data_IF_171113803482
#
_entry.id   IF_171113803482
#
_cell.length_a   1.000
_cell.length_b   1.000
_cell.length_c   1.000
_cell.angle_alpha   90.00
_cell.angle_beta   90.00
_cell.angle_gamma   90.00
#
_symmetry.space_group_name_H-M   'P 1'
#
loop_
_entity.id
_entity.type
_entity.pdbx_description
1 polymer ?
#
# COMPACT_ATOMS: atom_id res chain seq x y z
N UNK A 1 -8.06 13.02 -6.90
CA UNK A 1 -6.90 12.70 -6.93
C UNK A 1 -6.24 13.85 -7.02
N UNK A 2 -4.72 13.79 -5.88
CA UNK A 2 -4.19 14.41 -5.82
C UNK A 2 -2.19 13.82 -5.75
N UNK A 3 -1.87 15.04 -6.33
CA UNK A 3 -0.40 14.53 -6.93
C UNK A 3 0.63 15.83 -5.86
N UNK A 4 1.31 15.54 -4.84
CA UNK A 4 1.78 16.57 -3.93
C UNK A 4 2.63 16.09 -3.17
N UNK A 5 3.72 16.95 -2.04
CA UNK A 5 4.64 16.22 -1.22
C UNK A 5 3.82 16.09 -0.08
N UNK A 6 4.40 14.96 0.78
CA UNK A 6 4.00 14.72 1.89
C UNK A 6 4.63 15.06 2.43
N UNK A 7 4.62 15.08 4.28
CA UNK A 7 5.74 14.73 5.45
C UNK A 7 5.47 13.85 6.11
N UNK A 8 6.35 12.94 6.55
CA UNK A 8 6.78 12.09 7.17
C UNK A 8 8.05 12.36 8.70
N UNK A 9 7.44 12.42 10.12
CA UNK A 9 8.64 12.56 10.98
C UNK A 9 9.40 11.58 11.11
N UNK A 10 9.52 9.91 10.19
CA UNK A 10 9.71 8.88 10.68
C UNK A 10 11.59 8.95 10.09
N UNK A 11 12.02 8.01 10.60
CA UNK A 11 13.59 8.21 10.20
C UNK A 11 13.76 7.54 8.85
N UNK A 12 14.91 8.72 8.28
CA UNK A 12 14.80 8.37 6.69
C UNK A 12 15.63 7.20 6.55
N UNK A 13 15.45 6.28 6.01
CA UNK A 13 15.84 4.97 5.00
C UNK A 13 15.92 4.97 3.83
N UNK A 14 16.40 3.82 3.21
CA UNK A 14 16.83 3.62 2.11
C UNK A 14 15.34 3.63 1.19
N UNK A 15 14.84 4.37 0.15
CA UNK A 15 13.59 4.78 -0.34
C UNK A 15 12.49 4.96 0.73
N UNK A 16 12.91 5.77 2.01
CA UNK A 16 12.31 5.98 2.99
C UNK A 16 11.98 7.32 3.10
N UNK A 17 11.60 8.75 2.70
CA UNK A 17 12.05 10.25 2.84
C UNK A 17 11.45 11.03 3.71
N UNK A 18 11.63 11.71 4.64
CA UNK A 18 11.14 12.61 5.31
C UNK A 18 9.99 13.37 4.73
N UNK A 19 10.87 13.95 3.33
CA UNK A 19 9.61 15.00 2.14
C UNK A 19 9.94 14.10 0.99
N UNK A 20 8.79 13.60 0.92
CA UNK A 20 8.57 12.54 -0.50
C UNK A 20 6.94 13.07 -1.34
N UNK A 21 7.06 12.46 -2.48
CA UNK A 21 5.72 12.59 -3.65
C UNK A 21 4.62 11.51 -3.07
N UNK A 22 3.76 11.29 -3.57
CA UNK A 22 2.56 10.79 -3.06
C UNK A 22 1.49 11.09 -4.23
N UNK A 23 0.85 10.26 -4.50
CA UNK A 23 -0.23 10.29 -5.59
C UNK A 23 -1.32 9.43 -4.98
N UNK A 24 -2.38 10.16 -4.62
CA UNK A 24 -3.66 9.79 -3.50
C UNK A 24 -4.31 9.75 -4.67
N UNK A 25 -5.30 8.66 -4.33
CA UNK A 25 -6.69 8.52 -5.05
C UNK A 25 -7.72 8.35 -3.97
N UNK A 26 -8.62 8.91 -3.84
CA UNK A 26 -9.96 8.58 -2.81
C UNK A 26 -11.37 8.82 -3.98
N UNK A 27 -11.99 7.75 -3.23
CA UNK A 27 -13.76 7.48 -3.27
C UNK A 27 -14.66 8.42 -2.14
N UNK A 28 -15.07 9.60 -2.13
CA UNK A 28 -15.98 9.90 -0.80
C UNK A 28 -17.23 9.80 -1.23
N UNK A 29 -18.08 9.16 -0.28
CA UNK A 29 -19.68 8.64 -0.35
C UNK A 29 -19.68 10.32 0.61
N UNK A 30 -21.20 10.68 0.39
CA UNK A 30 -22.59 11.06 1.23
C UNK A 30 -23.30 10.31 1.74
N UNK A 31 -23.09 10.25 3.25
CA UNK A 31 -23.71 9.56 3.80
C UNK A 31 -23.62 7.91 4.37
N UNK A 32 -23.05 7.23 2.38
CA UNK A 32 -22.84 6.05 2.06
C UNK A 32 -21.93 5.71 1.26
N UNK A 33 -20.93 4.78 1.11
CA UNK A 33 -20.07 4.26 0.26
C UNK A 33 -20.65 3.24 0.05
N UNK A 34 -21.33 2.51 -1.47
CA UNK A 34 -21.08 1.01 -2.21
C UNK A 34 -19.79 0.56 -2.18
N UNK A 35 -19.48 -0.79 -1.86
CA UNK A 35 -18.62 -1.52 -2.04
C UNK A 35 -17.92 -1.75 -3.02
N UNK A 36 -19.01 -1.62 -4.01
CA UNK A 36 -18.22 -1.61 -5.46
C UNK A 36 -17.20 -0.59 -5.98
N UNK A 37 -17.05 0.34 -5.18
CA UNK A 37 -15.77 1.63 -4.89
C UNK A 37 -14.64 0.66 -4.26
N UNK A 38 -15.14 -0.08 -3.42
CA UNK A 38 -13.64 -1.39 -3.13
C UNK A 38 -13.18 -2.01 -4.12
N UNK A 39 -14.26 -2.97 -4.99
CA UNK A 39 -13.76 -3.70 -5.97
C UNK A 39 -13.19 -2.62 -6.84
N UNK A 40 -13.38 -1.49 -7.11
CA UNK A 40 -12.91 -0.98 -8.54
C UNK A 40 -11.36 -0.27 -8.18
N UNK A 41 -11.10 -0.26 -7.08
CA UNK A 41 -9.57 0.76 -6.44
C UNK A 41 -8.47 -0.24 -6.92
N UNK A 42 -8.64 -1.71 -7.00
CA UNK A 42 -7.32 -2.47 -7.81
C UNK A 42 -7.62 -2.54 -9.01
N UNK A 43 -8.57 -2.15 -9.68
CA UNK A 43 -8.39 -1.31 -11.50
C UNK A 43 -7.91 -0.43 -11.77
N UNK A 44 -7.69 0.73 -10.54
CA UNK A 44 -7.19 1.98 -10.63
C UNK A 44 -5.65 1.55 -10.84
N UNK A 45 -5.43 0.99 -10.01
CA UNK A 45 -3.96 0.56 -9.36
C UNK A 45 -3.23 -0.20 -10.56
N UNK A 46 -4.06 -1.20 -11.30
CA UNK A 46 -3.66 -1.94 -12.41
C UNK A 46 -3.91 -1.55 -13.62
N UNK A 47 -4.52 -0.36 -13.96
CA UNK A 47 -4.62 0.35 -15.09
C UNK A 47 -3.50 1.64 -14.93
N UNK A 48 -2.91 2.20 -13.74
CA UNK A 48 -1.60 3.22 -13.82
C UNK A 48 -0.31 2.72 -13.44
N UNK A 49 -0.28 1.35 -12.99
CA UNK A 49 0.79 0.47 -13.21
C UNK A 49 1.38 -0.02 -14.31
N UNK A 50 0.09 -0.44 -15.19
CA UNK A 50 0.39 -0.77 -16.75
C UNK A 50 0.93 0.69 -17.40
N UNK A 51 0.39 1.57 -17.30
CA UNK A 51 0.32 2.54 -18.55
C UNK A 51 1.73 2.99 -17.38
N UNK A 52 2.29 2.86 -16.59
CA UNK A 52 3.68 3.35 -16.15
C UNK A 52 4.47 2.01 -17.00
N UNK A 53 4.42 1.19 -17.46
CA UNK A 53 4.87 -0.01 -18.22
C UNK A 53 5.54 -0.89 -17.17
N UNK A 54 4.68 -0.76 -16.02
CA UNK A 54 5.09 -1.76 -14.64
C UNK A 54 4.59 -3.22 -15.30
N UNK A 55 4.57 -4.34 -15.03
CA UNK A 55 4.39 -5.24 -14.99
C UNK A 55 4.16 -6.65 -13.83
N UNK A 56 5.63 -6.54 -13.63
CA UNK A 56 5.45 -7.85 -12.20
C UNK A 56 5.23 -7.26 -10.99
N UNK A 57 3.42 -7.05 -10.94
CA UNK A 57 3.48 -6.95 -9.60
C UNK A 57 2.08 -7.39 -9.33
N UNK A 58 1.61 -7.28 -7.80
CA UNK A 58 0.72 -8.16 -7.36
C UNK A 58 -0.03 -7.29 -6.11
N UNK A 59 -1.51 -6.91 -6.76
CA UNK A 59 -2.06 -6.26 -5.27
C UNK A 59 -3.04 -7.60 -4.50
N UNK A 60 -2.34 -7.00 -3.53
CA UNK A 60 -3.05 -7.85 -2.27
C UNK A 60 -4.22 -7.40 -1.49
N UNK A 61 -5.07 -7.89 -1.24
CA UNK A 61 -6.15 -7.72 -0.11
C UNK A 61 -6.60 -8.17 1.00
N UNK A 62 -6.88 -7.30 1.76
CA UNK A 62 -7.38 -7.73 3.44
C UNK A 62 -9.02 -7.07 4.03
N UNK A 63 -9.43 -7.86 4.45
CA UNK A 63 -10.50 -6.60 5.02
C UNK A 63 -10.52 -7.05 6.99
N UNK A 64 -10.65 -5.51 7.49
CA UNK A 64 -9.96 -5.30 8.88
C UNK A 64 -11.44 -5.79 9.81
N UNK A 65 -12.02 -6.05 9.26
CA UNK A 65 -13.73 -6.73 10.06
C UNK A 65 -13.16 -7.83 10.20
N UNK A 66 -12.68 -8.53 9.32
CA UNK A 66 -12.57 -10.32 9.17
C UNK A 66 -11.92 -10.76 10.21
N UNK A 67 -10.42 -9.85 10.77
CA UNK A 67 -9.56 -10.00 11.51
C UNK A 67 -9.82 -9.47 12.85
N UNK A 68 -10.60 -8.87 12.86
CA UNK A 68 -10.93 -8.44 14.52
C UNK A 68 -12.26 -9.25 14.44
N UNK A 69 -12.84 -9.74 13.49
CA UNK A 69 -13.91 -10.41 13.96
C UNK A 69 -13.65 -11.87 14.71
N UNK A 70 -12.28 -12.48 13.68
CA UNK A 70 -11.83 -13.57 14.08
C UNK A 70 -10.77 -13.63 15.65
N UNK A 71 -10.49 -12.50 15.89
CA UNK A 71 -10.01 -11.93 17.15
C UNK A 71 -10.86 -12.08 18.41
N UNK A 72 -11.73 -11.20 18.01
CA UNK A 72 -13.02 -11.54 19.13
C UNK A 72 -13.48 -13.31 19.51
N UNK A 73 -13.55 -14.09 18.26
CA UNK A 73 -13.69 -14.87 18.69
C UNK A 73 -12.58 -15.83 19.42
N UNK A 74 -11.16 -15.47 19.29
CA UNK A 74 -10.36 -15.83 20.01
C UNK A 74 -9.92 -15.29 21.57
N UNK A 75 -10.95 -14.46 21.73
CA UNK A 75 -11.27 -13.27 22.75
C UNK A 75 -10.34 -12.29 23.28
N UNK A 76 -9.43 -11.81 21.98
CA UNK A 76 -8.60 -10.84 21.54
C UNK A 76 -8.85 -9.51 21.42
N UNK A 77 -10.03 -9.47 21.46
CA UNK A 77 -10.99 -7.86 21.58
C UNK A 77 -9.87 -6.63 21.76
N UNK A 78 -9.52 -6.81 22.95
CA UNK A 78 -8.80 -5.75 23.87
C UNK A 78 -7.43 -5.47 23.53
N UNK A 79 -6.92 -6.90 22.78
CA UNK A 79 -5.58 -6.86 22.23
C UNK A 79 -5.30 -6.53 20.67
N UNK A 80 -6.63 -5.97 20.02
CA UNK A 80 -6.76 -6.54 18.50
C UNK A 80 -5.61 -5.78 17.71
N UNK A 81 -5.44 -4.44 17.85
CA UNK A 81 -4.21 -3.78 18.12
C UNK A 81 -3.16 -3.95 17.92
N UNK A 82 -2.68 -4.76 19.36
CA UNK A 82 -1.44 -4.91 19.76
C UNK A 82 -1.12 -6.34 18.45
N UNK A 83 -1.90 -7.11 18.54
CA UNK A 83 -1.82 -8.24 17.49
C UNK A 83 -1.39 -7.96 16.10
N UNK A 84 -2.48 -7.00 15.95
CA UNK A 84 -2.02 -6.48 14.40
C UNK A 84 -0.90 -5.80 13.95
N UNK A 85 -0.27 -4.86 15.25
CA UNK A 85 0.87 -4.51 14.82
C UNK A 85 2.12 -5.60 14.87
N UNK A 86 1.62 -6.58 15.21
CA UNK A 86 2.94 -7.19 15.63
C UNK A 86 2.71 -8.59 14.01
N UNK A 87 1.30 -8.66 13.64
CA UNK A 87 1.32 -9.34 12.77
C UNK A 87 1.90 -8.85 11.38
N UNK A 88 1.93 -7.29 11.29
CA UNK A 88 2.88 -6.44 10.68
C UNK A 88 4.02 -6.56 10.34
N UNK A 89 4.57 -7.36 11.58
CA UNK A 89 5.81 -7.07 11.30
C UNK A 89 6.53 -8.64 11.01
N UNK A 90 5.11 -9.48 10.77
CA UNK A 90 5.86 -11.02 10.14
C UNK A 90 6.82 -11.01 9.31
N UNK A 91 6.85 -10.19 8.12
CA UNK A 91 7.79 -10.57 6.60
C UNK A 91 9.03 -10.37 7.70
N UNK A 92 9.12 -9.60 8.52
CA UNK A 92 10.45 -8.81 8.94
C UNK A 92 11.27 -9.81 10.00
N UNK A 93 10.61 -10.33 11.04
CA UNK A 93 10.86 -10.92 12.01
C UNK A 93 10.60 -12.28 12.14
N UNK A 94 9.51 -12.95 11.58
CA UNK A 94 9.54 -14.57 11.13
C UNK A 94 8.17 -14.24 12.25
N UNK A 95 7.72 -16.01 11.98
CA UNK A 95 6.77 -16.38 12.75
C UNK A 95 6.79 -16.25 14.23
N UNK A 96 8.05 -17.35 14.55
CA UNK A 96 8.64 -17.56 15.64
C UNK A 96 8.74 -16.47 16.55
N UNK A 97 8.70 -15.04 15.97
CA UNK A 97 9.47 -13.84 16.87
C UNK A 97 8.15 -13.12 17.12
N UNK A 98 7.62 -13.36 16.18
CA UNK A 98 5.62 -13.00 15.82
C UNK A 98 5.16 -13.30 16.83
N UNK A 99 5.09 -14.68 17.37
CA UNK A 99 4.83 -15.96 18.53
C UNK A 99 5.40 -15.55 19.60
N UNK A 100 6.50 -15.16 19.97
CA UNK A 100 6.92 -14.63 21.01
C UNK A 100 6.68 -13.51 21.90
N UNK A 101 6.39 -12.44 20.54
CA UNK A 101 5.98 -11.33 20.85
C UNK A 101 4.60 -11.17 21.90
N UNK A 102 3.53 -11.79 21.00
CA UNK A 102 2.38 -12.44 20.90
C UNK A 102 2.48 -13.11 22.59
N UNK A 103 3.00 -13.84 22.92
CA UNK A 103 2.61 -14.70 24.16
C UNK A 103 3.57 -13.71 25.21
N UNK A 104 5.12 -13.28 24.99
CA UNK A 104 5.51 -13.09 25.85
C UNK A 104 5.34 -11.29 25.99
N UNK A 105 4.93 -10.38 25.38
CA UNK A 105 5.18 -8.89 25.91
C UNK A 105 3.08 -8.79 26.05
N UNK A 106 2.67 -10.30 24.73
CA UNK A 106 1.12 -9.21 25.34
C UNK A 106 0.29 -10.07 25.93
N UNK A 107 1.00 -11.45 26.47
CA UNK A 107 0.31 -12.32 27.22
C UNK A 107 -1.01 -12.91 26.28
N UNK A 108 -0.69 -13.45 25.37
CA UNK A 108 -1.83 -13.90 24.29
C UNK A 108 -0.86 -15.55 24.75
N UNK A 109 -2.11 -16.25 25.55
CA UNK A 109 -1.86 -18.11 25.61
C UNK A 109 -1.09 -18.69 24.05
N UNK A 110 -0.15 -19.25 24.42
CA UNK A 110 0.30 -20.03 23.18
C UNK A 110 -0.74 -20.88 22.42
N UNK A 111 -1.31 -21.62 22.58
CA UNK A 111 -2.51 -22.21 21.63
C UNK A 111 -3.05 -20.86 21.05
N UNK A 112 -3.40 -20.04 21.59
CA UNK A 112 -4.31 -18.48 20.48
C UNK A 112 -3.39 -18.28 19.53
N UNK A 113 -2.33 -18.12 20.20
CA UNK A 113 -0.88 -17.42 19.39
C UNK A 113 -1.29 -18.18 17.95
N UNK A 114 -1.01 -19.48 18.15
CA UNK A 114 -0.58 -20.79 17.06
C UNK A 114 -1.74 -20.20 16.12
N UNK A 115 -2.78 -20.42 16.78
CA UNK A 115 -3.78 -20.39 15.91
C UNK A 115 -3.83 -18.64 14.93
N UNK A 116 -3.97 -17.50 15.61
CA UNK A 116 -3.55 -16.49 14.87
C UNK A 116 -2.82 -16.70 13.84
N UNK A 117 -1.70 -17.19 14.10
CA UNK A 117 -0.24 -17.88 13.06
C UNK A 117 -0.86 -18.41 12.00
N UNK A 118 -1.68 -19.27 12.03
CA UNK A 118 -2.31 -20.36 10.93
C UNK A 118 -3.30 -19.85 10.61
N UNK A 119 -4.21 -18.62 10.81
CA UNK A 119 -5.45 -18.29 10.44
C UNK A 119 -4.72 -17.60 9.16
N UNK A 120 -3.85 -16.68 9.42
CA UNK A 120 -2.91 -15.62 8.69
C UNK A 120 -2.13 -16.12 7.93
N UNK A 121 -1.63 -17.18 7.54
CA UNK A 121 -0.62 -17.44 7.12
C UNK A 121 -1.17 -18.75 6.05
N UNK A 122 -2.46 -18.74 6.13
CA UNK A 122 -3.27 -19.51 5.23
C UNK A 122 -2.84 -19.89 3.83
N UNK A 123 -2.74 -21.31 3.21
CA UNK A 123 -2.19 -21.07 2.26
C UNK A 123 -3.04 -20.98 0.80
N UNK A 124 -3.03 -21.38 -0.24
CA UNK A 124 -3.46 -21.65 -1.53
C UNK A 124 -3.97 -20.02 -2.29
N UNK A 125 -4.73 -20.11 -3.28
CA UNK A 125 -5.24 -18.83 -4.26
C UNK A 125 -6.32 -18.23 -3.23
N UNK A 126 -6.54 -17.37 -3.96
CA UNK A 126 -7.65 -16.17 -3.06
C UNK A 126 -9.32 -16.85 -2.76
N UNK A 127 -9.76 -18.08 -3.83
CA UNK A 127 -10.82 -18.81 -3.46
C UNK A 127 -10.92 -20.09 -2.55
N UNK A 128 -9.60 -20.58 -2.67
CA UNK A 128 -9.35 -21.58 -1.22
C UNK A 128 -9.25 -21.40 -0.13
N UNK A 129 -8.26 -19.56 0.40
CA UNK A 129 -8.31 -18.60 1.01
C UNK A 129 -9.79 -18.42 1.70
N UNK A 130 -10.83 -17.92 0.72
CA UNK A 130 -12.34 -17.66 1.33
C UNK A 130 -12.90 -18.87 1.52
N UNK A 131 -12.65 -19.89 1.24
CA UNK A 131 -13.07 -21.54 1.02
C UNK A 131 -13.10 -21.94 2.74
N UNK A 132 -11.89 -21.19 3.30
CA UNK A 132 -10.83 -21.37 4.56
C UNK A 132 -11.76 -20.32 5.46
N UNK A 133 -12.27 -19.54 4.86
CA UNK A 133 -12.87 -18.19 6.00
C UNK A 133 -13.94 -18.61 6.11
N UNK A 134 -14.68 -19.31 5.37
CA UNK A 134 -15.98 -19.74 5.15
C UNK A 134 -16.43 -20.71 6.60
N UNK A 135 -15.41 -21.09 7.10
CA UNK A 135 -15.72 -22.01 8.36
C UNK A 135 -15.74 -21.40 9.49
N UNK A 136 -15.69 -20.21 9.39
CA UNK A 136 -15.99 -19.68 10.32
C UNK A 136 -17.44 -18.36 10.78
N UNK A 137 -17.89 -18.98 9.37
CA UNK A 137 -19.31 -17.72 8.84
C UNK A 137 -20.15 -18.38 10.10
N UNK A 138 -21.07 -17.37 10.09
CA UNK A 138 -22.08 -17.44 11.64
C UNK A 138 -21.63 -17.41 13.16
N UNK A 139 -20.29 -17.44 12.94
CA UNK A 139 -19.80 -17.55 14.12
C UNK A 139 -19.62 -16.18 15.56
N UNK A 140 -19.43 -15.07 14.48
CA UNK A 140 -19.43 -12.92 14.82
C UNK A 140 -19.43 -12.67 13.68
N UNK A 141 -20.25 -11.59 13.93
CA UNK A 141 -21.37 -10.84 12.68
C UNK A 141 -20.33 -10.01 12.39
N UNK A 142 -19.34 -9.33 13.21
CA UNK A 142 -18.33 -8.50 12.05
C UNK A 142 -17.30 -9.39 11.76
N UNK A 143 -16.68 -10.59 11.81
CA UNK A 143 -16.58 -11.64 11.01
C UNK A 143 -17.32 -12.12 9.57
N UNK A 144 -18.91 -12.26 9.80
CA UNK A 144 -19.43 -12.49 8.70
C UNK A 144 -19.51 -10.99 7.56
N UNK A 145 -19.68 -10.07 8.42
CA UNK A 145 -19.76 -8.81 7.07
C UNK A 145 -18.19 -8.18 6.49
N UNK A 146 -17.28 -8.85 7.25
CA UNK A 146 -16.01 -8.53 6.34
C UNK A 146 -15.98 -9.64 5.95
N UNK A 147 -16.10 -10.77 5.93
CA UNK A 147 -16.23 -12.57 4.78
C UNK A 147 -16.93 -12.06 3.73
N UNK A 148 -17.97 -11.23 3.64
CA UNK A 148 -19.14 -10.71 2.69
C UNK A 148 -18.59 -9.46 1.65
N UNK A 149 -18.05 -8.47 2.71
CA UNK A 149 -17.16 -7.45 1.86
C UNK A 149 -15.91 -7.65 0.83
N UNK A 150 -15.56 -8.92 1.65
CA UNK A 150 -13.90 -8.86 0.84
C UNK A 150 -14.47 -10.40 -0.47
N UNK A 151 -15.49 -11.44 0.52
CA UNK A 151 -16.42 -12.13 -1.31
C UNK A 151 -16.24 -10.97 -2.04
N UNK A 152 -17.25 -10.24 -2.15
CA UNK A 152 -17.85 -9.45 -2.76
C UNK A 152 -16.79 -8.29 -3.64
N UNK A 153 -15.59 -8.08 -3.16
CA UNK A 153 -14.25 -7.24 -3.86
C UNK A 153 -13.72 -8.13 -4.30
N UNK A 154 -13.58 -9.19 -4.22
CA UNK A 154 -12.81 -10.60 -4.92
C UNK A 154 -13.84 -11.03 -6.22
N UNK A 155 -15.10 -11.13 -6.31
CA UNK A 155 -16.16 -11.27 -7.28
C UNK A 155 -15.82 -10.60 -8.57
N UNK A 156 -16.01 -9.20 -8.13
CA UNK A 156 -15.85 -7.92 -8.74
C UNK A 156 -14.48 -7.26 -9.24
N UNK A 157 -13.30 -7.64 -8.67
CA UNK A 157 -12.05 -7.01 -9.20
C UNK A 157 -11.72 -7.86 -10.43
N UNK A 158 -11.98 -8.79 -10.90
CA UNK A 158 -11.73 -9.25 -12.24
C UNK A 158 -12.70 -8.44 -13.43
N UNK A 159 -13.92 -8.35 -13.02
CA UNK A 159 -15.42 -7.72 -13.68
C UNK A 159 -14.29 -6.44 -14.36
N UNK A 160 -13.92 -5.67 -13.03
CA UNK A 160 -12.74 -4.35 -13.19
C UNK A 160 -12.11 -4.55 -14.39
N UNK A 161 -11.57 -5.65 -14.76
CA UNK A 161 -10.32 -5.79 -15.56
C UNK A 161 -8.63 -6.28 -15.50
N UNK A 162 -9.02 -6.67 -13.51
CA UNK A 162 -7.92 -7.29 -12.89
C UNK A 162 -7.78 -8.52 -13.22
N UNK A 163 -5.97 -9.09 -14.41
CA UNK A 163 -6.01 -10.24 -13.65
C UNK A 163 -5.74 -11.17 -12.90
N UNK A 164 -5.88 -12.44 -12.32
CA UNK A 164 -6.45 -13.75 -11.37
C UNK A 164 -4.49 -13.48 -10.91
N UNK A 165 -3.70 -13.26 -11.92
CA UNK A 165 -2.07 -13.22 -11.42
C UNK A 165 -1.76 -11.98 -10.92
N UNK A 166 -2.66 -10.30 -10.97
CA UNK A 166 -1.98 -9.44 -10.09
C UNK A 166 -2.99 -9.03 -8.96
N UNK A 167 -3.24 -10.31 -8.72
CA UNK A 167 -4.72 -9.76 -7.57
C UNK A 167 -4.53 -10.90 -6.49
N UNK A 168 -4.35 -11.08 -5.12
CA UNK A 168 -4.49 -11.96 -4.05
C UNK A 168 -5.30 -11.22 -2.82
N UNK A 169 -5.70 -12.53 -2.02
CA UNK A 169 -5.97 -12.19 -0.97
C UNK A 169 -4.83 -13.00 0.16
N UNK A 170 -4.87 -11.62 0.65
CA UNK A 170 -3.59 -11.66 1.88
C UNK A 170 -3.93 -11.45 3.14
N UNK A 171 -4.08 -12.67 4.08
CA UNK A 171 -4.24 -12.41 5.49
C UNK A 171 -3.58 -11.50 6.57
N UNK A 172 -1.97 -11.92 6.03
CA UNK A 172 -0.91 -10.73 6.67
C UNK A 172 -1.41 -9.50 6.17
N UNK A 173 -1.82 -8.43 5.53
CA UNK A 173 -2.32 -7.34 5.84
C UNK A 173 -3.42 -7.05 7.04
N UNK A 174 -2.41 -6.90 8.18
CA UNK A 174 -2.74 -6.30 9.30
C UNK A 174 -2.70 -5.00 9.63
N UNK A 175 -1.81 -4.21 8.82
CA UNK A 175 -1.06 -2.97 8.48
C UNK A 175 -2.24 -2.01 7.75
N UNK A 176 -2.20 -0.81 8.60
CA UNK A 176 -3.27 0.18 7.90
C UNK A 176 -3.00 1.42 8.92
N UNK A 177 -3.02 2.74 8.68
CA UNK A 177 -3.31 3.50 9.46
C UNK A 177 -4.52 2.92 10.46
N UNK A 178 -4.64 3.39 11.73
CA UNK A 178 -5.94 3.06 12.57
C UNK A 178 -7.10 3.61 11.95
N UNK A 179 -7.68 4.52 11.48
CA UNK A 179 -8.98 4.57 10.87
C UNK A 179 -8.52 4.00 9.84
N UNK A 180 -8.71 2.64 9.32
CA UNK A 180 -9.23 2.15 8.42
C UNK A 180 -10.09 1.12 9.15
N UNK A 181 -11.43 0.90 8.01
CA UNK A 181 -12.29 0.04 8.49
C UNK A 181 -13.14 -1.02 8.00
N UNK A 182 -12.45 -1.20 6.77
CA UNK A 182 -13.11 -2.23 6.35
C UNK A 182 -11.97 -2.96 5.17
N UNK A 183 -11.94 -3.36 3.64
CA UNK A 183 -11.15 -3.27 2.77
C UNK A 183 -9.45 -3.14 3.31
N UNK A 184 -8.80 -3.44 3.01
CA UNK A 184 -7.32 -2.63 3.02
C UNK A 184 -6.24 -3.34 1.81
N UNK A 185 -5.60 -2.37 1.31
CA UNK A 185 -4.68 -2.78 -0.16
C UNK A 185 -3.27 -2.67 0.06
N UNK A 186 -2.80 -3.33 -0.51
CA UNK A 186 -1.53 -3.73 -0.72
C UNK A 186 -0.33 -3.94 -2.04
N UNK A 187 -0.13 -2.98 -2.63
CA UNK A 187 0.82 -3.31 -4.35
C UNK A 187 2.29 -3.47 -3.52
N UNK A 188 2.43 -4.88 -4.24
CA UNK A 188 4.22 -5.54 -3.89
C UNK A 188 4.64 -5.37 -5.52
N UNK A 189 6.06 -5.23 -6.13
CA UNK A 189 6.82 -5.13 -6.81
C UNK A 189 7.15 -7.12 -6.66
N UNK A 190 6.33 -7.85 -7.67
CA UNK A 190 6.98 -9.46 -7.84
C UNK A 190 8.19 -9.74 -8.03
N UNK A 191 9.31 -8.74 -8.76
CA UNK A 191 10.44 -8.80 -8.78
C UNK A 191 11.41 -8.27 -8.01
N UNK A 192 10.97 -7.88 -7.16
CA UNK A 192 11.51 -6.45 -5.89
C UNK A 192 10.85 -6.74 -4.94
N UNK A 193 10.51 -7.93 -4.11
CA UNK A 193 9.70 -7.68 -3.35
C UNK A 193 10.52 -7.18 -1.85
N UNK A 194 11.89 -6.73 -1.82
CA UNK A 194 12.84 -5.97 -1.10
C UNK A 194 12.57 -4.78 -0.85
N UNK A 195 11.93 -3.88 -1.94
CA UNK A 195 10.96 -2.70 -1.92
C UNK A 195 10.31 -2.41 -0.72
N UNK A 196 9.26 -3.88 -0.66
CA UNK A 196 7.83 -3.74 0.24
C UNK A 196 7.03 -3.05 -0.44
N UNK A 197 6.11 -2.57 0.26
CA UNK A 197 4.50 -1.66 -0.42
C UNK A 197 4.87 -0.10 -1.17
N UNK A 198 4.37 -0.32 -2.37
CA UNK A 198 4.60 0.72 -3.16
C UNK A 198 3.64 1.58 -3.09
N UNK A 199 2.08 0.61 -3.20
CA UNK A 199 0.95 1.28 -2.95
C UNK A 199 0.00 0.80 -1.72
N UNK A 200 -0.30 1.29 -1.07
CA UNK A 200 -1.51 0.66 -0.38
C UNK A 200 -2.18 1.97 0.18
N UNK A 201 -3.68 1.40 0.76
CA UNK A 201 -5.05 2.04 1.11
C UNK A 201 -5.51 0.79 1.55
N UNK A 202 -7.03 2.00 1.53
CA UNK A 202 -8.16 0.76 1.94
C UNK A 202 -9.06 2.13 2.38
N UNK A 203 -10.52 1.14 3.08
CA UNK A 203 -11.55 2.18 3.44
C UNK A 203 -11.44 2.43 4.78
N UNK A 204 -12.19 3.82 4.75
CA UNK A 204 -12.27 4.45 6.30
C UNK A 204 -13.76 5.00 6.62
N UNK A 205 -14.86 4.86 7.51
CA UNK A 205 -15.91 5.15 7.57
C UNK A 205 -15.78 7.14 8.80
N UNK A 206 -14.42 6.71 9.47
CA UNK A 206 -14.69 7.76 10.26
C UNK A 206 -14.03 9.22 10.33
N UNK A 207 -13.27 9.24 9.32
CA UNK A 207 -11.93 9.92 9.26
C UNK A 207 -12.38 11.61 8.93
N UNK A 208 -13.50 11.62 8.07
CA UNK A 208 -14.25 13.02 8.16
C UNK A 208 -14.69 13.90 9.23
N UNK A 209 -14.90 12.53 10.39
CA UNK A 209 -15.77 13.26 11.71
C UNK A 209 -15.07 13.65 12.68
N UNK A 210 -12.94 13.81 12.38
CA UNK A 210 -12.52 14.80 13.11
C UNK A 210 -12.32 16.12 12.39
N UNK A 211 -13.42 16.84 11.30
CA UNK A 211 -13.80 17.72 10.53
C UNK A 211 -15.17 18.28 10.39
N UNK A 212 -15.58 17.32 10.26
CA UNK A 212 -17.39 17.58 9.96
C UNK A 212 -18.34 16.50 10.73
N UNK A 213 -19.51 17.15 11.38
CA UNK A 213 -20.51 16.15 12.06
C UNK A 213 -21.12 15.49 10.65
N UNK A 214 -21.07 15.19 9.19
CA UNK A 214 -21.35 14.44 8.21
C UNK A 214 -20.81 13.03 8.22
N UNK A 215 -21.49 12.12 7.72
CA UNK A 215 -21.23 11.04 8.02
C UNK A 215 -20.44 11.04 5.78
N UNK A 216 -18.92 10.69 6.82
CA UNK A 216 -18.34 10.57 4.86
C UNK A 216 -17.43 9.51 4.35
N UNK A 217 -17.85 8.17 4.43
CA UNK A 217 -16.99 7.08 4.31
C UNK A 217 -16.16 7.43 2.89
N UNK A 218 -14.84 6.49 2.89
CA UNK A 218 -14.01 6.90 1.87
C UNK A 218 -13.47 5.70 1.90
N UNK A 219 -13.39 5.15 0.35
CA UNK A 219 -11.85 4.38 -0.21
C UNK A 219 -10.76 5.08 -0.89
N UNK A 220 -9.36 5.18 -0.48
CA UNK A 220 -8.65 5.72 -1.34
C UNK A 220 -6.92 4.60 -1.37
N UNK A 221 -5.86 4.96 -2.28
CA UNK A 221 -5.22 4.30 -2.29
C UNK A 221 -4.25 5.63 -2.20
N UNK A 222 -2.80 5.50 -1.76
CA UNK A 222 -1.80 6.48 -2.32
C UNK A 222 -0.51 5.20 -2.67
N UNK A 223 -0.56 6.40 -4.06
CA UNK A 223 1.41 5.52 -4.73
C UNK A 223 2.40 6.41 -4.34
N UNK A 224 3.20 5.84 -3.59
CA UNK A 224 4.80 6.25 -3.07
C UNK A 224 5.44 6.42 -4.29
N UNK A 225 4.86 7.76 -4.86
CA UNK A 225 5.85 8.34 -6.33
C UNK A 225 7.45 8.48 -5.93
N UNK A 226 7.62 8.96 -5.16
CA UNK A 226 9.30 8.76 -4.87
C UNK A 226 9.90 7.92 -4.53
N UNK A 227 9.24 6.80 -3.82
CA UNK A 227 9.71 5.45 -3.61
C UNK A 227 9.94 4.56 -4.68
N UNK A 228 8.89 4.47 -5.61
CA UNK A 228 8.53 4.03 -6.75
C UNK A 228 9.45 4.42 -7.81
N UNK A 229 9.98 5.72 -7.75
CA UNK A 229 10.93 6.65 -9.02
C UNK A 229 12.47 6.13 -8.21
N UNK A 230 12.91 5.98 -7.14
CA UNK A 230 13.97 5.58 -6.62
C UNK A 230 14.27 4.20 -7.11
N UNK A 231 12.89 3.47 -6.92
CA UNK A 231 13.22 1.86 -7.13
C UNK A 231 13.49 1.51 -8.69
N UNK A 232 12.89 2.30 -9.67
CA UNK A 232 13.00 2.16 -11.04
C UNK A 232 14.44 2.90 -11.56
N UNK A 233 14.86 3.59 -10.71
CA UNK A 233 16.01 4.29 -10.81
C UNK A 233 17.41 3.58 -10.48
N UNK A 234 16.84 2.67 -9.28
CA UNK A 234 18.25 1.80 -8.35
C UNK A 234 18.12 0.31 -9.26
N UNK A 235 17.11 -0.20 -10.41
CA UNK A 235 16.92 -1.10 -11.09
C UNK A 235 17.00 -1.02 -12.05
N UNK A 236 17.82 0.00 -12.97
CA UNK A 236 18.22 0.55 -13.96
C UNK A 236 16.92 0.22 -15.09
N UNK A 237 15.80 0.38 -14.61
CA UNK A 237 14.18 0.88 -15.22
C UNK A 237 14.15 2.07 -15.91
N UNK A 238 14.49 2.97 -15.80
CA UNK A 238 13.81 4.42 -16.13
C UNK A 238 14.71 4.62 -18.23
N UNK A 239 13.92 4.94 -18.38
CA UNK A 239 14.30 5.10 -19.72
C UNK A 239 15.58 6.07 -20.07
N UNK A 240 16.59 5.75 -20.86
CA UNK A 240 18.10 6.59 -20.79
C UNK A 240 17.93 7.75 -21.81
N UNK A 241 16.25 8.31 -22.26
CA UNK A 241 16.45 9.23 -22.34
C UNK A 241 15.93 10.14 -21.93
N UNK A 242 15.42 9.89 -20.71
CA UNK A 242 15.76 10.89 -19.81
C UNK A 242 16.13 12.17 -19.91
N UNK A 243 16.00 12.99 -19.83
CA UNK A 243 17.22 14.41 -19.64
C UNK A 243 17.13 14.32 -17.91
N UNK A 244 18.66 14.08 -17.88
CA UNK A 244 18.90 13.65 -16.47
C UNK A 244 19.25 15.33 -15.59
N UNK A 245 19.48 16.52 -16.41
CA UNK A 245 19.86 17.71 -16.37
C UNK A 245 18.89 18.74 -17.30
N UNK A 246 18.39 19.86 -16.72
CA UNK A 246 17.59 21.02 -17.44
C UNK A 246 18.20 21.43 -18.60
N UNK A 247 19.74 21.35 -18.22
CA UNK A 247 20.79 22.04 -19.18
C UNK A 247 21.26 21.58 -20.06
N UNK A 248 21.58 21.08 -21.70
CA UNK A 248 21.69 20.53 -22.85
C UNK A 248 23.57 20.52 -22.97
N UNK A 249 24.04 21.84 -22.88
CA UNK A 249 25.31 22.24 -22.31
C UNK A 249 25.50 22.99 -21.15
N UNK A 250 26.98 23.00 -20.46
CA UNK A 250 27.30 23.28 -19.41
C UNK A 250 28.76 23.86 -20.36
N UNK A 251 29.00 25.31 -20.03
CA UNK A 251 30.12 25.89 -20.25
C UNK A 251 30.91 26.13 -18.93
N UNK A 252 32.04 25.48 -19.43
CA UNK A 252 32.66 25.77 -17.85
C UNK A 252 34.25 26.83 -18.00
N UNK A 253 34.08 28.25 -17.53
CA UNK A 253 35.67 28.52 -17.43
C UNK A 253 36.98 27.68 -16.71
N UNK A 254 38.02 27.60 -17.63
CA UNK A 254 39.15 26.74 -16.50
C UNK A 254 39.80 27.89 -15.91
N UNK A 255 39.30 29.16 -15.64
CA UNK A 255 40.34 29.84 -15.17
C UNK A 255 39.31 31.45 -15.10
N UNK A 256 39.56 32.35 -14.48
CA UNK A 256 39.14 33.85 -14.00
C UNK A 256 39.45 34.62 -15.56
N UNK A 257 40.41 34.42 -16.34
CA UNK A 257 41.23 34.99 -17.58
C UNK A 257 40.38 34.61 -18.56
N UNK A 258 39.50 33.17 -18.26
CA UNK A 258 38.79 32.79 -19.75
C UNK A 258 37.40 32.58 -18.90
N UNK A 259 36.78 33.96 -18.18
CA UNK A 259 35.34 33.81 -17.67
C UNK A 259 34.77 34.55 -19.00
N UNK A 260 35.49 35.29 -19.24
CA UNK A 260 34.43 36.35 -20.21
C UNK A 260 33.92 35.80 -21.46
N UNK A 261 35.65 34.64 -22.09
CA UNK A 261 35.03 34.10 -23.42
C UNK A 261 33.78 32.95 -22.71
N UNK A 262 33.60 32.10 -21.89
CA UNK A 262 32.58 31.49 -21.10
C UNK A 262 31.23 32.12 -21.16
N UNK A 263 31.27 33.42 -21.06
CA UNK A 263 30.00 34.32 -20.81
C UNK A 263 29.41 34.09 -22.56
N UNK A 264 30.46 34.94 -23.11
CA UNK A 264 30.19 34.93 -24.49
C UNK A 264 29.73 34.08 -25.07
N UNK A 265 30.66 32.75 -25.00
CA UNK A 265 29.91 31.37 -25.46
C UNK A 265 28.12 30.80 -24.82
N UNK A 266 28.75 30.90 -23.73
CA UNK A 266 26.78 30.52 -22.96
C UNK A 266 25.97 31.30 -23.60
N UNK A 267 26.24 33.06 -23.55
CA UNK A 267 25.64 33.65 -24.32
C UNK A 267 24.88 33.01 -26.12
N UNK A 268 26.03 33.04 -26.87
CA UNK A 268 25.96 32.41 -28.24
C UNK A 268 24.62 31.29 -28.15
N UNK A 269 25.27 30.02 -27.58
CA UNK A 269 24.55 29.42 -27.08
C UNK A 269 22.99 29.19 -26.80
N UNK A 270 22.78 30.28 -25.89
CA UNK A 270 21.27 30.29 -25.56
C UNK A 270 20.50 31.36 -26.88
N UNK A 271 20.96 31.89 -27.44
CA UNK A 271 20.23 32.65 -29.14
C UNK A 271 20.15 31.38 -29.34
N UNK A 272 20.85 30.31 -29.39
CA UNK A 272 20.73 29.30 -30.83
C UNK A 272 19.13 28.50 -30.19
N UNK A 273 18.95 28.55 -28.68
CA UNK A 273 18.12 27.84 -27.94
C UNK A 273 18.44 26.44 -26.88
N UNK A 274 19.97 26.84 -27.36
CA UNK A 274 20.63 25.21 -26.23
C UNK A 274 20.79 26.20 -24.90
#
# INVERSE_FOLDING_TARGET
>A
YQIGKVYRGERAQRGRFREFYQADIDIIGDGKLDIMNEAEIPAVIYRTFNALGLKNFRIRVNNRKVLNGFFALLGLTEKSGDVMRTIDKLDKIGPDKVRAVLTDEFAVEPETADKVLEFISVPGTSADKLAFLRRYEGKNETFDLGLHELATVVEYVGSFGVPAENFEIDLTIARGLDYYTGTVYETVMTDHPEIGSVCSGGRYDNLAGYYTDRTLPGVGISIGVTRLFYVLQEQDMLSKDILTAPAEAVVIPMDTDCMAFAVETATALRAEGV
#
